data_IF_825805390201
#
_entry.id   IF_825805390201
#
_cell.length_a   1.000
_cell.length_b   1.000
_cell.length_c   1.000
_cell.angle_alpha   90.00
_cell.angle_beta   90.00
_cell.angle_gamma   90.00
#
_symmetry.space_group_name_H-M   'P 1'
#
loop_
_entity.id
_entity.type
_entity.pdbx_description
1 polymer ?
#
# COMPACT_ATOMS: atom_id res chain seq x y z
N UNK A 1 -13.51 21.86 -5.33
CA UNK A 1 -14.32 20.66 -6.16
C UNK A 1 -15.45 20.62 -5.42
N UNK A 2 -15.87 20.73 -4.46
CA UNK A 2 -17.04 20.07 -3.40
C UNK A 2 -18.07 20.36 -4.55
N UNK A 3 -18.29 21.65 -5.05
CA UNK A 3 -19.91 21.70 -5.48
C UNK A 3 -19.88 20.92 -7.08
N UNK A 4 -18.58 20.69 -7.63
CA UNK A 4 -18.78 19.82 -8.80
C UNK A 4 -19.26 18.47 -8.23
N UNK A 5 -18.74 18.00 -7.13
CA UNK A 5 -18.62 16.60 -6.77
C UNK A 5 -20.09 16.29 -6.86
N UNK A 6 -20.50 17.65 -5.89
CA UNK A 6 -21.79 17.64 -5.55
C UNK A 6 -23.24 17.38 -6.65
N UNK A 7 -22.89 18.01 -7.75
CA UNK A 7 -23.68 18.55 -9.04
C UNK A 7 -23.41 16.82 -9.51
N UNK A 8 -22.49 16.30 -9.86
CA UNK A 8 -22.14 15.01 -10.02
C UNK A 8 -22.54 14.23 -10.11
N UNK A 9 -23.20 14.16 -8.11
CA UNK A 9 -23.58 13.06 -7.66
C UNK A 9 -25.57 13.21 -7.15
N UNK A 10 -25.71 14.47 -8.12
CA UNK A 10 -27.23 15.05 -8.08
C UNK A 10 -27.50 14.36 -9.28
N UNK A 11 -26.82 15.13 -10.25
CA UNK A 11 -27.08 14.84 -11.64
C UNK A 11 -27.27 12.88 -11.84
N UNK A 12 -26.16 12.02 -11.16
CA UNK A 12 -26.01 10.73 -10.99
C UNK A 12 -27.17 9.95 -10.45
N UNK A 13 -28.10 10.57 -9.12
CA UNK A 13 -29.08 10.09 -8.31
C UNK A 13 -30.27 10.29 -9.12
N UNK A 14 -30.39 11.54 -9.82
CA UNK A 14 -31.47 12.06 -10.64
C UNK A 14 -31.86 10.77 -12.37
N UNK A 15 -30.19 10.73 -12.26
CA UNK A 15 -30.78 9.16 -13.56
C UNK A 15 -31.08 8.51 -13.11
N UNK A 16 -30.29 7.83 -11.80
CA UNK A 16 -30.75 6.77 -10.92
C UNK A 16 -32.62 6.26 -10.57
N UNK A 17 -33.18 7.53 -10.44
CA UNK A 17 -34.83 8.02 -9.44
C UNK A 17 -35.24 7.63 -11.09
N UNK A 18 -35.35 8.52 -12.10
CA UNK A 18 -35.45 7.93 -13.24
C UNK A 18 -35.45 6.97 -14.33
N UNK A 19 -34.37 6.21 -14.30
CA UNK A 19 -33.80 5.35 -14.72
C UNK A 19 -34.78 4.11 -13.58
N UNK A 20 -34.80 4.11 -11.95
CA UNK A 20 -35.98 3.34 -11.51
C UNK A 20 -37.56 3.44 -11.53
N UNK A 21 -37.47 4.51 -12.11
CA UNK A 21 -38.98 4.95 -12.37
C UNK A 21 -39.51 4.15 -13.56
N UNK A 22 -38.90 4.25 -14.55
CA UNK A 22 -39.24 3.83 -15.96
C UNK A 22 -38.75 2.54 -16.37
N UNK A 23 -37.96 1.63 -15.20
CA UNK A 23 -37.61 0.45 -14.99
C UNK A 23 -38.40 -0.42 -14.04
N UNK A 24 -39.73 0.18 -13.19
CA UNK A 24 -40.13 -0.78 -12.42
C UNK A 24 -40.89 -1.76 -12.67
N UNK A 25 -39.93 -2.91 -13.47
CA UNK A 25 -40.51 -3.70 -13.84
C UNK A 25 -39.99 -5.01 -12.75
N UNK A 26 -41.04 -6.47 -12.57
CA UNK A 26 -40.43 -7.18 -11.68
C UNK A 26 -39.91 -8.61 -12.53
N UNK A 27 -39.06 -8.65 -11.71
CA UNK A 27 -37.64 -9.65 -12.19
C UNK A 27 -37.39 -11.10 -11.65
N UNK A 28 -38.08 -12.18 -11.61
CA UNK A 28 -37.37 -13.17 -10.99
C UNK A 28 -36.31 -13.79 -11.08
N UNK A 29 -35.70 -13.73 -10.25
CA UNK A 29 -34.15 -14.33 -9.93
C UNK A 29 -34.43 -15.67 -9.07
N UNK A 30 -34.12 -16.94 -9.79
CA UNK A 30 -33.98 -18.03 -9.44
C UNK A 30 -32.95 -18.14 -8.89
N UNK A 31 -32.33 -18.39 -7.70
CA UNK A 31 -31.44 -18.59 -6.73
C UNK A 31 -31.24 -20.18 -7.02
N UNK A 32 -32.01 -20.55 -6.66
CA UNK A 32 -31.91 -22.53 -6.84
C UNK A 32 -33.48 -22.79 -7.04
N UNK A 33 -33.48 -24.29 -7.66
CA UNK A 33 -34.80 -24.58 -8.06
C UNK A 33 -35.81 -24.57 -7.15
N UNK A 34 -35.69 -24.08 -6.25
CA UNK A 34 -37.08 -23.91 -5.29
C UNK A 34 -36.86 -22.32 -4.40
N UNK A 35 -36.12 -21.37 -5.08
CA UNK A 35 -35.89 -20.18 -4.36
C UNK A 35 -36.15 -19.05 -5.19
N UNK A 36 -37.32 -18.73 -5.78
CA UNK A 36 -37.58 -17.52 -6.55
C UNK A 36 -37.31 -16.37 -5.41
N UNK A 37 -36.67 -15.00 -6.08
CA UNK A 37 -37.15 -14.25 -5.79
C UNK A 37 -37.31 -13.14 -6.42
N UNK A 38 -38.29 -12.61 -6.16
CA UNK A 38 -38.68 -11.07 -7.25
C UNK A 38 -38.52 -9.86 -6.86
N UNK A 39 -37.14 -9.75 -7.51
CA UNK A 39 -35.98 -8.43 -7.15
C UNK A 39 -37.01 -7.40 -8.31
N UNK A 40 -36.52 -6.07 -8.14
CA UNK A 40 -37.17 -5.25 -9.21
C UNK A 40 -35.76 -5.30 -9.76
N UNK A 41 -35.50 -4.45 -11.43
CA UNK A 41 -34.31 -4.26 -12.18
C UNK A 41 -33.50 -3.05 -11.86
N UNK A 42 -34.62 -1.87 -11.42
CA UNK A 42 -33.20 -0.96 -10.52
C UNK A 42 -32.40 -1.56 -9.40
N UNK A 43 -33.12 -2.49 -8.58
CA UNK A 43 -32.64 -2.86 -7.11
C UNK A 43 -31.49 -3.91 -7.86
N UNK A 44 -31.30 -4.87 -8.99
CA UNK A 44 -29.65 -5.25 -9.46
C UNK A 44 -28.97 -4.28 -10.33
N UNK A 45 -29.14 -3.37 -10.68
CA UNK A 45 -28.34 -2.83 -11.05
C UNK A 45 -27.73 -1.84 -10.37
N UNK A 46 -28.21 -1.52 -8.86
CA UNK A 46 -27.68 -0.62 -8.09
C UNK A 46 -27.03 -1.71 -7.18
N UNK A 47 -27.44 -2.64 -6.60
CA UNK A 47 -26.23 -3.91 -6.25
C UNK A 47 -24.95 -4.31 -7.18
N UNK A 48 -25.30 -4.72 -8.53
CA UNK A 48 -24.06 -4.29 -9.53
C UNK A 48 -23.15 -2.98 -9.36
N UNK A 49 -23.99 -2.49 -9.32
CA UNK A 49 -22.91 -0.68 -9.51
C UNK A 49 -21.94 -1.13 -8.25
N UNK A 50 -22.66 -1.13 -6.74
CA UNK A 50 -22.31 -1.29 -5.85
C UNK A 50 -20.82 -2.27 -5.45
N UNK A 51 -21.29 -3.36 -6.03
CA UNK A 51 -20.28 -4.17 -6.17
C UNK A 51 -19.08 -3.64 -7.28
N UNK A 52 -18.92 -3.42 -8.26
CA UNK A 52 -18.00 -2.91 -8.86
C UNK A 52 -17.85 -1.49 -8.33
N UNK A 53 -18.00 -0.94 -7.48
CA UNK A 53 -17.70 0.57 -7.13
C UNK A 53 -17.08 0.39 -5.45
N UNK A 54 -17.54 -0.29 -5.04
CA UNK A 54 -17.13 -0.19 -3.58
C UNK A 54 -15.52 -0.61 -3.32
N UNK A 55 -15.12 -2.12 -4.07
CA UNK A 55 -14.00 -2.78 -4.15
C UNK A 55 -13.02 -1.50 -4.10
N UNK A 56 -12.71 -0.44 -5.97
CA UNK A 56 -12.07 0.29 -6.33
C UNK A 56 -12.22 1.72 -5.25
N UNK A 57 -13.37 2.09 -4.74
CA UNK A 57 -13.50 3.04 -3.74
C UNK A 57 -12.66 2.71 -2.31
N UNK A 58 -12.66 1.80 -2.10
CA UNK A 58 -11.86 1.15 -0.57
C UNK A 58 -10.62 0.83 -0.76
N UNK A 59 -10.19 0.61 -2.34
CA UNK A 59 -8.66 0.20 -2.61
C UNK A 59 -8.14 2.19 -2.68
N UNK A 60 -8.88 3.09 -2.93
CA UNK A 60 -8.59 4.45 -3.26
C UNK A 60 -8.49 5.20 -2.13
N UNK A 61 -9.42 4.90 -0.97
CA UNK A 61 -9.66 5.32 0.39
C UNK A 61 -8.34 5.02 1.41
N UNK A 62 -8.19 3.49 1.40
CA UNK A 62 -6.99 2.99 1.79
C UNK A 62 -5.91 3.57 1.58
N UNK A 63 -5.40 3.60 0.35
CA UNK A 63 -3.95 4.21 -0.08
C UNK A 63 -3.84 5.92 0.37
N UNK A 64 -5.17 6.49 0.24
CA UNK A 64 -5.17 8.04 0.27
C UNK A 64 -4.86 7.89 2.12
N UNK A 65 -5.11 6.89 2.93
CA UNK A 65 -5.08 7.02 4.91
C UNK A 65 -3.79 6.46 4.56
N UNK A 66 -3.18 5.51 4.10
CA UNK A 66 -1.62 5.10 4.11
C UNK A 66 -0.61 5.91 3.98
N UNK A 67 -1.14 6.96 2.40
CA UNK A 67 -0.23 8.28 2.27
C UNK A 67 -0.13 9.32 3.41
N UNK A 68 -1.17 9.64 3.98
CA UNK A 68 -1.50 11.07 4.76
C UNK A 68 -0.49 10.42 5.84
N UNK A 69 -0.81 9.05 6.71
CA UNK A 69 -0.07 8.47 7.72
C UNK A 69 1.16 8.44 7.25
N UNK A 70 2.03 8.05 6.35
CA UNK A 70 3.59 8.32 6.23
C UNK A 70 3.93 9.94 6.41
N UNK A 71 3.26 10.54 5.35
CA UNK A 71 3.53 11.73 5.59
C UNK A 71 3.84 12.52 7.10
N UNK A 72 2.55 12.10 7.84
CA UNK A 72 2.66 12.42 9.46
C UNK A 72 4.02 11.96 10.05
N UNK A 73 3.98 10.64 9.91
CA UNK A 73 5.32 10.15 10.46
C UNK A 73 6.77 10.81 9.91
N UNK A 74 6.33 11.11 8.72
CA UNK A 74 7.81 11.67 8.78
C UNK A 74 7.86 13.13 8.67
N UNK A 75 6.91 14.05 8.89
CA UNK A 75 6.91 14.86 9.31
C UNK A 75 7.22 15.53 11.02
N UNK A 76 6.69 14.52 11.29
CA UNK A 76 7.06 14.60 13.16
C UNK A 76 8.70 14.12 13.13
N UNK A 77 9.02 13.14 12.53
CA UNK A 77 10.99 12.28 12.49
C UNK A 77 11.62 13.83 12.36
N UNK A 78 11.07 14.26 11.16
CA UNK A 78 12.08 15.39 10.73
C UNK A 78 11.97 16.80 11.74
N UNK A 79 10.65 16.88 12.09
CA UNK A 79 10.70 18.56 13.44
C UNK A 79 11.23 17.47 14.60
N UNK A 80 11.59 16.39 14.85
CA UNK A 80 12.29 15.80 16.02
C UNK A 80 13.34 16.02 15.38
N UNK A 81 13.88 15.62 14.69
CA UNK A 81 15.42 15.61 14.61
C UNK A 81 16.04 17.23 14.44
N UNK A 82 15.24 18.36 14.25
CA UNK A 82 15.23 19.85 14.38
C UNK A 82 15.47 20.04 15.28
N UNK A 83 14.42 19.54 16.28
CA UNK A 83 14.62 19.99 17.65
C UNK A 83 15.71 19.28 18.90
N UNK A 84 16.74 17.86 18.42
CA UNK A 84 17.68 18.12 18.83
C UNK A 84 18.85 18.34 18.74
N UNK A 85 19.60 18.86 19.38
CA UNK A 85 20.94 19.03 19.39
C UNK A 85 21.38 17.88 19.07
N UNK A 86 22.19 17.81 17.83
CA UNK A 86 23.06 17.22 17.13
C UNK A 86 23.97 16.82 18.17
N UNK A 87 24.22 16.05 18.96
CA UNK A 87 25.07 15.18 19.88
C UNK A 87 25.57 14.40 19.05
N UNK A 88 26.63 14.69 17.98
CA UNK A 88 27.14 13.42 16.98
C UNK A 88 28.41 14.76 16.44
N UNK A 89 29.59 14.87 17.38
CA UNK A 89 30.48 15.71 16.86
C UNK A 89 31.60 15.33 18.05
N UNK A 90 31.77 14.00 18.25
CA UNK A 90 32.85 13.90 18.89
C UNK A 90 32.78 11.93 19.19
N UNK A 91 33.66 11.36 17.95
CA UNK A 91 33.65 9.99 17.67
C UNK A 91 34.38 9.78 16.08
N UNK A 92 35.08 10.70 15.88
CA UNK A 92 36.09 10.27 14.96
C UNK A 92 37.29 10.45 15.01
N UNK A 93 38.16 10.12 16.04
CA UNK A 93 39.40 9.41 15.71
C UNK A 93 39.82 8.41 16.80
N UNK A 94 39.79 7.00 17.05
CA UNK A 94 41.16 6.30 17.43
C UNK A 94 41.30 5.03 16.38
N UNK A 95 42.29 5.11 15.67
CA UNK A 95 42.83 4.43 14.54
C UNK A 95 44.21 3.61 15.87
N UNK A 96 44.20 2.53 15.61
CA UNK A 96 45.43 1.38 16.09
C UNK A 96 45.38 1.79 17.58
N UNK A 97 46.19 -0.14 17.90
CA UNK A 97 47.13 -0.83 17.19
C UNK A 97 46.89 -2.41 17.33
N UNK A 98 47.77 -2.65 15.97
CA UNK A 98 47.57 -4.05 15.51
C UNK A 98 48.66 -4.75 16.83
N UNK A 99 47.98 -5.73 17.18
CA UNK A 99 49.09 -7.04 17.85
C UNK A 99 49.87 -8.00 16.31
N UNK A 100 50.96 -7.86 16.31
CA UNK A 100 51.78 -8.72 15.93
C UNK A 100 52.51 -9.55 16.44
N UNK A 101 51.67 -10.75 16.25
CA UNK A 101 52.97 -12.26 16.76
C UNK A 101 52.89 -12.39 15.49
N UNK A 102 54.44 -12.57 15.45
CA UNK A 102 55.12 -13.67 15.83
C UNK A 102 54.87 -14.84 15.21
N UNK A 103 54.77 -15.41 14.17
CA UNK A 103 55.65 -16.08 13.67
C UNK A 103 55.93 -17.69 13.85
N UNK A 104 55.10 -18.32 13.06
CA UNK A 104 55.42 -20.00 12.92
C UNK A 104 55.79 -20.44 11.84
N UNK A 105 56.50 -20.82 11.66
CA UNK A 105 57.45 -22.12 10.91
C UNK A 105 56.49 -22.96 9.75
N UNK A 106 56.80 -21.97 8.47
CA UNK A 106 56.37 -23.11 7.36
C UNK A 106 56.52 -22.52 5.92
N UNK A 107 57.66 -22.92 5.67
CA UNK A 107 58.55 -23.00 4.56
C UNK A 107 59.66 -22.50 3.91
N UNK A 108 60.77 -23.07 4.68
CA UNK A 108 61.85 -23.61 3.83
C UNK A 108 62.19 -24.87 3.93
N UNK A 109 62.59 -25.15 2.75
CA UNK A 109 63.58 -25.96 2.04
C UNK A 109 63.01 -27.59 2.33
N UNK A 110 62.93 -27.91 1.34
CA UNK A 110 62.47 -29.35 1.07
C UNK A 110 63.40 -29.54 -0.52
N UNK A 111 64.73 -29.24 -0.49
CA UNK A 111 65.70 -28.99 -1.89
C UNK A 111 65.93 -30.73 -2.20
N UNK A 112 65.29 -31.39 -3.19
CA UNK A 112 65.91 -32.47 -3.87
C UNK A 112 65.80 -32.51 -5.40
N UNK A 113 66.13 -33.51 -5.98
CA UNK A 113 66.94 -32.93 -7.06
C UNK A 113 66.99 -33.30 -8.51
N UNK A 114 66.78 -32.50 -9.34
CA UNK A 114 66.91 -32.64 -10.94
C UNK A 114 67.43 -34.11 -11.31
N UNK A 115 67.10 -34.86 -11.68
CA UNK A 115 67.91 -35.99 -12.55
C UNK A 115 66.77 -36.43 -14.00
N UNK A 116 67.40 -36.78 -15.18
CA UNK A 116 66.87 -36.67 -16.45
C UNK A 116 65.97 -37.71 -17.28
#
# INVERSE_FOLDING_TARGET
MQVIRTIFWVLLFVCLLAFSFFNWTPVEVTIWDNLIVETKVPALVIIAFLFGMVPTWLLHRGTKWRLNRRIKTLENAAKAAAITPSASAAGVVSSKPVPTPAGDLSSVKQSEPKTL
#
